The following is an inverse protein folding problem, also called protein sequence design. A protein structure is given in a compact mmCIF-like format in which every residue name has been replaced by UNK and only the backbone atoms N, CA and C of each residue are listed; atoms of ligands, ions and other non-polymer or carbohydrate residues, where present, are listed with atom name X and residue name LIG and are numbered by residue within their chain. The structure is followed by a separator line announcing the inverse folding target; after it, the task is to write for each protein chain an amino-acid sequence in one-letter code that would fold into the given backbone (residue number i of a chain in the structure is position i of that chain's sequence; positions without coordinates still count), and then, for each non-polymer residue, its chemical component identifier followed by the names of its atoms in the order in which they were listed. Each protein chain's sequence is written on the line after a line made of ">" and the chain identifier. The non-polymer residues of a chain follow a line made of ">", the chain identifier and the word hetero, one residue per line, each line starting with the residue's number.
data_IF_064815959852
#
_entry.id   IF_064815959852
#
_cell.length_a   1.000
_cell.length_b   1.000
_cell.length_c   1.000
_cell.angle_alpha   90.00
_cell.angle_beta   90.00
_cell.angle_gamma   90.00
#
_symmetry.space_group_name_H-M   'P 1'
#
loop_
_entity.id
_entity.type
_entity.pdbx_description
1 polymer ?
#
# COMPACT_ATOMS: atom_id res chain seq x y z
N UNK A 1 -65.33 -10.29 -3.47
CA UNK A 1 -65.09 -9.47 -2.40
C UNK A 1 -63.89 -9.03 -3.23
N UNK A 2 -64.16 -8.00 -4.59
CA UNK A 2 -62.55 -7.12 -5.11
C UNK A 2 -62.20 -6.10 -4.29
N UNK A 3 -61.17 -6.54 -3.94
CA UNK A 3 -60.50 -5.42 -3.08
C UNK A 3 -59.84 -4.64 -4.66
N UNK A 4 -60.17 -3.32 -4.00
CA UNK A 4 -59.52 -2.22 -5.40
C UNK A 4 -57.93 -2.23 -5.32
N UNK A 5 -57.56 -2.29 -6.43
CA UNK A 5 -56.59 -2.24 -6.80
C UNK A 5 -55.90 -0.63 -7.08
N UNK A 6 -54.74 -0.10 -6.23
CA UNK A 6 -54.40 1.16 -6.10
C UNK A 6 -53.98 1.83 -7.17
N UNK A 7 -54.70 2.76 -7.80
CA UNK A 7 -54.05 3.48 -9.15
C UNK A 7 -52.96 3.53 -8.73
N UNK A 8 -52.39 3.89 -10.59
CA UNK A 8 -50.54 4.12 -10.59
C UNK A 8 -50.58 5.37 -10.18
N UNK A 9 -49.07 5.74 -9.57
CA UNK A 9 -48.92 7.30 -9.20
C UNK A 9 -49.25 7.90 -10.85
N UNK A 10 -49.28 9.07 -10.43
CA UNK A 10 -49.48 10.42 -11.08
C UNK A 10 -48.08 10.80 -11.71
N UNK A 11 -48.13 10.77 -12.77
CA UNK A 11 -46.44 11.58 -14.07
C UNK A 11 -45.81 12.82 -13.28
N UNK A 12 -46.95 13.26 -12.42
CA UNK A 12 -46.54 14.96 -11.26
C UNK A 12 -45.53 14.16 -10.44
N UNK A 13 -46.28 13.09 -9.53
CA UNK A 13 -45.94 12.35 -8.33
C UNK A 13 -44.71 11.42 -8.62
N UNK A 14 -44.54 11.05 -9.89
CA UNK A 14 -42.80 10.52 -10.01
C UNK A 14 -42.12 11.59 -10.21
N UNK A 15 -42.02 12.89 -11.57
CA UNK A 15 -40.97 13.59 -11.26
C UNK A 15 -40.81 14.44 -9.89
N UNK A 16 -41.51 14.58 -9.10
CA UNK A 16 -41.36 14.77 -7.73
C UNK A 16 -40.53 14.01 -6.73
N UNK A 17 -41.01 12.67 -6.76
CA UNK A 17 -40.03 11.53 -6.16
C UNK A 17 -38.81 11.60 -6.70
N UNK A 18 -38.69 11.98 -8.22
CA UNK A 18 -37.21 11.92 -8.94
C UNK A 18 -36.49 13.09 -8.28
N UNK A 19 -37.24 14.41 -8.26
CA UNK A 19 -36.23 15.23 -7.86
C UNK A 19 -35.33 15.45 -6.57
N UNK A 20 -36.57 14.88 -5.40
CA UNK A 20 -36.15 14.71 -4.56
C UNK A 20 -34.93 13.56 -4.33
N UNK A 21 -35.04 12.17 -4.48
CA UNK A 21 -34.19 11.02 -4.80
C UNK A 21 -32.69 11.96 -5.25
N UNK A 22 -32.71 12.74 -6.65
CA UNK A 22 -31.85 13.27 -7.14
C UNK A 22 -31.23 13.98 -6.31
N UNK A 23 -31.74 15.11 -5.17
CA UNK A 23 -31.32 16.18 -4.14
C UNK A 23 -30.44 15.56 -3.65
N UNK A 24 -31.63 14.24 -2.73
CA UNK A 24 -31.24 13.58 -1.74
C UNK A 24 -29.26 12.39 -1.95
N UNK A 25 -29.12 12.44 -3.41
CA UNK A 25 -27.90 11.48 -3.72
C UNK A 25 -27.02 12.75 -3.98
N UNK A 26 -27.07 14.09 -4.48
CA UNK A 26 -25.95 15.20 -4.47
C UNK A 26 -25.92 15.39 -2.81
N UNK A 27 -26.29 15.66 -2.16
CA UNK A 27 -26.31 15.48 -0.59
C UNK A 27 -25.45 14.46 0.31
N UNK A 28 -25.61 13.50 -0.77
CA UNK A 28 -25.04 12.20 -0.13
C UNK A 28 -23.42 11.84 -1.08
N UNK A 29 -23.11 12.48 -1.89
CA UNK A 29 -21.89 12.17 -2.58
C UNK A 29 -21.10 13.80 -2.23
N UNK A 30 -21.79 15.13 -1.76
CA UNK A 30 -21.58 16.11 -1.23
C UNK A 30 -20.78 15.57 -0.05
N UNK A 31 -21.18 14.97 1.37
CA UNK A 31 -20.99 14.22 2.18
C UNK A 31 -19.89 13.32 2.11
N UNK A 32 -20.05 12.50 1.40
CA UNK A 32 -18.56 11.13 0.86
C UNK A 32 -17.61 11.99 0.45
N UNK A 33 -17.47 13.43 -0.38
CA UNK A 33 -16.20 14.02 -0.81
C UNK A 33 -15.97 14.75 0.49
N UNK A 34 -16.62 15.31 1.34
CA UNK A 34 -16.71 16.08 2.40
C UNK A 34 -15.82 14.92 3.69
N UNK A 35 -16.07 14.26 3.77
CA UNK A 35 -15.41 13.69 4.47
C UNK A 35 -13.63 13.56 4.73
N UNK A 36 -13.04 13.76 5.81
CA UNK A 36 -11.55 13.68 5.89
C UNK A 36 -11.34 12.26 5.28
N UNK A 37 -10.76 12.03 4.44
CA UNK A 37 -9.84 10.94 4.21
C UNK A 37 -8.88 10.78 4.85
N UNK A 38 -8.82 9.71 5.52
CA UNK A 38 -7.51 9.59 6.18
C UNK A 38 -6.37 9.73 5.72
N UNK A 39 -5.38 10.26 5.70
CA UNK A 39 -4.26 10.35 4.80
C UNK A 39 -3.63 8.50 4.41
N UNK A 40 -3.13 8.29 3.40
CA UNK A 40 -2.94 7.10 3.10
C UNK A 40 -1.45 6.84 4.17
N UNK A 41 -1.10 5.50 4.99
CA UNK A 41 -0.86 5.10 6.13
C UNK A 41 0.54 5.93 6.07
N UNK A 42 1.65 5.58 4.66
CA UNK A 42 2.53 5.95 4.76
C UNK A 42 2.72 7.73 4.71
N UNK A 43 1.80 8.62 4.15
CA UNK A 43 1.59 9.72 4.39
C UNK A 43 1.75 10.60 5.96
N UNK A 44 0.89 9.48 6.73
CA UNK A 44 0.92 9.69 8.08
C UNK A 44 2.38 9.68 8.82
N UNK A 45 3.22 8.83 8.20
CA UNK A 45 4.92 8.26 8.99
C UNK A 45 5.51 9.50 8.46
N UNK A 46 6.59 9.72 9.91
CA UNK A 46 7.57 10.51 9.59
C UNK A 46 8.73 10.15 8.88
N UNK A 47 9.24 11.24 7.79
CA UNK A 47 10.63 10.95 7.18
C UNK A 47 11.43 10.45 8.07
N UNK A 48 12.75 9.97 7.10
CA UNK A 48 13.89 9.50 7.77
C UNK A 48 14.63 10.48 8.21
N UNK A 49 15.06 10.17 9.31
CA UNK A 49 15.91 11.15 10.41
C UNK A 49 17.60 10.61 10.00
N UNK A 50 18.17 11.66 9.80
CA UNK A 50 19.41 11.74 9.20
C UNK A 50 20.39 10.77 10.37
N UNK A 51 20.96 9.35 9.82
CA UNK A 51 21.70 8.29 10.32
C UNK A 51 22.75 8.07 10.18
N UNK A 52 24.10 7.82 11.07
CA UNK A 52 25.51 7.43 10.32
C UNK A 52 24.67 5.44 10.25
N UNK A 53 25.17 5.48 9.16
CA UNK A 53 24.79 3.60 8.97
C UNK A 53 25.72 2.53 10.11
N UNK A 54 25.55 1.11 10.26
CA UNK A 54 26.06 0.63 11.62
C UNK A 54 27.52 -0.16 10.78
N UNK A 55 27.76 0.27 9.51
CA UNK A 55 29.17 -0.46 9.22
C UNK A 55 29.71 0.76 8.49
N UNK A 56 30.69 0.32 9.26
CA UNK A 56 32.50 1.08 9.54
C UNK A 56 33.45 0.57 8.72
N UNK A 57 34.22 1.37 8.55
CA UNK A 57 35.30 1.15 7.71
C UNK A 57 36.66 0.69 8.81
N UNK A 58 37.84 0.54 8.61
CA UNK A 58 38.89 0.60 8.50
C UNK A 58 39.41 1.40 9.57
N UNK A 59 38.71 2.69 9.42
CA UNK A 59 39.18 3.83 10.82
C UNK A 59 37.97 4.28 11.33
N UNK A 60 37.02 3.58 11.10
CA UNK A 60 35.49 3.67 12.28
C UNK A 60 34.88 4.72 11.44
N UNK A 61 34.87 5.06 10.43
CA UNK A 61 33.97 5.77 9.62
C UNK A 61 32.61 5.03 8.76
N UNK A 62 31.87 5.95 9.01
CA UNK A 62 30.75 5.12 8.80
C UNK A 62 30.57 4.74 7.11
N UNK A 63 30.33 3.42 6.49
CA UNK A 63 30.54 3.41 5.01
C UNK A 63 29.47 3.83 4.45
N UNK A 64 27.98 4.44 4.79
CA UNK A 64 26.93 4.95 3.95
C UNK A 64 26.37 5.60 5.58
N UNK A 65 25.60 6.92 5.02
CA UNK A 65 24.61 7.46 6.16
C UNK A 65 23.08 7.13 5.39
N UNK A 66 22.32 7.39 6.41
CA UNK A 66 21.32 7.52 6.18
C UNK A 66 20.32 9.59 6.07
N UNK A 67 20.28 9.76 4.92
CA UNK A 67 20.04 11.23 5.01
C UNK A 67 18.55 11.65 5.39
N UNK A 68 18.18 12.54 6.21
CA UNK A 68 17.04 13.14 6.63
C UNK A 68 15.94 13.21 5.37
N UNK A 69 14.82 13.18 5.92
CA UNK A 69 13.85 13.91 4.75
C UNK A 69 13.48 13.36 3.94
N UNK A 70 13.33 11.53 3.89
CA UNK A 70 13.29 10.95 2.61
C UNK A 70 11.38 10.13 3.27
N UNK A 71 10.59 10.52 2.66
CA UNK A 71 8.92 9.66 2.98
C UNK A 71 9.15 8.76 2.83
N UNK A 72 7.96 7.94 3.69
CA UNK A 72 7.99 6.29 3.63
C UNK A 72 8.03 5.38 2.60
N UNK A 73 7.46 6.02 2.18
CA UNK A 73 6.60 5.52 0.34
C UNK A 73 8.53 5.14 -0.54
N UNK A 74 9.21 6.15 -0.46
CA UNK A 74 10.75 6.11 -1.38
C UNK A 74 10.82 5.30 -0.71
N UNK A 75 11.31 5.57 0.67
CA UNK A 75 11.92 4.21 1.93
C UNK A 75 11.60 3.06 1.38
N UNK A 76 10.59 2.47 1.66
CA UNK A 76 9.77 1.45 1.67
C UNK A 76 9.86 0.49 -0.02
N UNK A 77 10.04 1.50 -0.92
CA UNK A 77 10.58 1.28 -2.56
C UNK A 77 11.93 1.22 -2.76
N UNK A 78 12.72 1.95 -1.58
CA UNK A 78 13.96 1.36 -1.71
C UNK A 78 14.50 -0.04 -0.91
N UNK A 79 13.26 -0.64 0.26
CA UNK A 79 13.43 -1.78 1.18
C UNK A 79 13.47 -2.76 -0.24
N UNK A 80 12.50 -2.72 -0.75
CA UNK A 80 11.90 -3.77 -1.64
C UNK A 80 12.91 -4.15 -2.71
N UNK A 81 13.67 -2.92 -3.49
CA UNK A 81 14.59 -3.14 -3.97
C UNK A 81 16.00 -3.68 -3.64
N UNK A 82 16.16 -3.55 -2.22
CA UNK A 82 17.60 -3.75 -1.51
C UNK A 82 16.90 -5.40 -1.46
N UNK A 83 15.89 -5.75 -1.23
CA UNK A 83 15.53 -7.35 -0.58
C UNK A 83 15.28 -8.05 -1.53
N UNK A 84 14.17 -7.52 -3.46
CA UNK A 84 14.95 -8.14 -4.65
C UNK A 84 16.44 -8.14 -5.15
N UNK A 85 17.87 -7.22 -4.31
CA UNK A 85 19.00 -8.04 -4.98
C UNK A 85 19.35 -8.48 -4.32
N UNK A 86 19.34 -8.80 -3.28
CA UNK A 86 19.56 -10.06 -2.12
C UNK A 86 18.78 -11.68 -2.56
N UNK A 87 17.40 -11.30 -3.45
CA UNK A 87 16.71 -12.48 -3.87
C UNK A 87 17.73 -13.24 -4.49
N UNK A 88 18.11 -12.00 -6.19
CA UNK A 88 18.75 -12.38 -6.65
C UNK A 88 20.33 -13.02 -6.57
N UNK A 89 20.97 -12.36 -5.82
CA UNK A 89 21.96 -12.77 -5.22
C UNK A 89 22.42 -14.14 -4.69
N UNK A 90 21.05 -14.43 -4.06
CA UNK A 90 20.82 -15.96 -3.37
C UNK A 90 20.55 -16.89 -4.32
N UNK A 91 19.89 -16.18 -5.08
CA UNK A 91 19.19 -17.66 -6.48
C UNK A 91 21.05 -17.90 -7.23
N UNK A 92 22.03 -17.27 -7.25
CA UNK A 92 23.48 -18.01 -8.32
C UNK A 92 23.93 -18.33 -6.47
N UNK A 93 24.10 -17.77 -5.77
CA UNK A 93 24.90 -18.39 -4.16
C UNK A 93 24.11 -20.33 -4.67
N UNK A 94 22.82 -20.58 -3.83
CA UNK A 94 21.86 -21.96 -3.93
C UNK A 94 22.08 -22.62 -5.29
N UNK A 95 22.71 -22.46 -6.66
CA UNK A 95 22.83 -22.92 -7.80
C UNK A 95 24.40 -23.52 -7.42
N UNK A 96 25.26 -23.02 -6.63
CA UNK A 96 26.56 -23.38 -6.79
C UNK A 96 26.83 -24.22 -5.04
N UNK A 97 25.95 -24.32 -4.28
CA UNK A 97 25.74 -25.02 -2.69
C UNK A 97 25.64 -26.50 -3.37
N UNK A 98 25.76 -27.12 -2.11
CA UNK A 98 25.45 -28.56 -2.03
C UNK A 98 25.57 -28.94 -0.43
N UNK A 99 24.42 -29.70 -0.12
CA UNK A 99 24.29 -30.30 1.30
C UNK A 99 22.93 -29.51 2.37
N UNK A 100 24.14 -29.26 3.87
CA UNK A 100 23.07 -28.63 4.73
C UNK A 100 23.34 -27.17 4.30
N UNK A 101 23.95 -26.75 3.40
CA UNK A 101 24.47 -25.35 3.45
C UNK A 101 23.23 -25.01 2.29
N UNK A 102 22.96 -25.53 1.20
CA UNK A 102 21.81 -25.40 0.46
C UNK A 102 20.30 -25.31 0.90
N UNK A 103 19.97 -26.12 2.00
CA UNK A 103 18.74 -25.26 2.96
C UNK A 103 18.74 -24.87 3.91
N UNK A 104 19.96 -24.28 4.19
CA UNK A 104 20.50 -23.14 5.68
C UNK A 104 20.02 -21.80 4.11
N UNK A 105 20.51 -21.70 3.30
CA UNK A 105 20.45 -20.60 2.03
C UNK A 105 19.28 -20.87 1.60
N UNK A 106 18.30 -21.73 1.43
CA UNK A 106 16.62 -22.23 0.55
C UNK A 106 15.83 -21.21 1.53
N UNK A 107 16.17 -21.40 3.43
CA UNK A 107 15.93 -20.84 4.35
C UNK A 107 15.83 -19.17 4.37
N UNK A 108 17.14 -18.97 3.84
CA UNK A 108 16.91 -17.37 4.23
C UNK A 108 16.05 -17.03 2.89
N UNK A 109 16.39 -17.12 2.16
CA UNK A 109 15.71 -16.98 0.54
C UNK A 109 14.63 -16.47 0.95
N UNK A 110 13.92 -17.86 1.50
CA UNK A 110 12.63 -17.45 1.91
C UNK A 110 11.87 -16.36 2.51
N UNK A 111 12.81 -16.06 3.88
CA UNK A 111 12.22 -15.02 4.71
C UNK A 111 12.59 -13.14 3.89
N UNK A 112 13.66 -13.58 2.76
CA UNK A 112 13.85 -12.06 2.08
C UNK A 112 12.70 -12.36 1.52
N UNK A 113 12.02 -13.17 0.74
CA UNK A 113 11.05 -13.16 -0.39
C UNK A 113 10.07 -12.72 0.44
N UNK A 114 9.79 -13.68 1.24
CA UNK A 114 8.49 -13.28 2.41
C UNK A 114 8.55 -11.86 2.74
N UNK A 115 9.42 -10.86 3.38
CA UNK A 115 9.85 -9.58 3.98
C UNK A 115 9.63 -8.50 2.57
N UNK A 116 9.90 -8.81 1.47
CA UNK A 116 9.54 -8.33 0.25
C UNK A 116 8.56 -8.21 -0.21
N UNK A 117 7.19 -9.10 -0.17
CA UNK A 117 6.09 -9.58 -0.30
C UNK A 117 5.33 -8.65 1.00
N UNK A 118 5.62 -8.90 1.89
CA UNK A 118 4.93 -7.58 3.43
C UNK A 118 5.31 -6.61 2.66
N UNK A 119 6.56 -5.61 2.34
CA UNK A 119 6.86 -4.60 1.79
C UNK A 119 6.10 -4.09 0.15
N UNK A 120 5.72 -4.33 -0.53
CA UNK A 120 5.66 -4.80 -2.00
C UNK A 120 3.62 -4.44 -1.60
N UNK A 121 3.38 -5.09 -0.90
CA UNK A 121 1.61 -4.97 -0.06
C UNK A 121 1.85 -4.20 0.78
N UNK A 122 2.44 -3.44 1.81
CA UNK A 122 2.27 -2.08 2.11
C UNK A 122 1.85 -1.31 1.22
N UNK A 123 2.76 -1.18 0.23
CA UNK A 123 3.55 -0.28 -0.93
C UNK A 123 1.32 -0.01 -1.57
N UNK A 124 1.13 -1.43 -2.25
CA UNK A 124 -0.08 -1.27 -3.14
C UNK A 124 -0.85 -1.17 -2.19
N UNK A 125 -0.91 -1.26 -0.70
CA UNK A 125 -2.05 -0.82 0.44
C UNK A 125 -2.43 0.45 0.85
N UNK A 126 -1.18 1.45 0.29
CA UNK A 126 -1.28 2.50 0.45
C UNK A 126 -1.51 3.80 -0.88
N UNK A 127 -1.56 2.22 -1.76
CA UNK A 127 -1.94 3.70 -3.09
C UNK A 127 -2.98 4.35 -3.05
N UNK A 128 -3.47 5.21 -3.37
CA UNK A 128 -4.66 5.61 -3.65
C UNK A 128 -6.09 4.97 -4.09
N UNK A 129 -7.31 4.58 -3.97
CA UNK A 129 -8.13 3.59 -4.56
C UNK A 129 -8.60 3.76 -6.05
N UNK A 130 -8.12 4.52 -6.10
CA UNK A 130 -8.11 5.37 -8.14
C UNK A 130 -7.00 5.08 -8.72
N UNK A 131 -5.56 3.95 -8.22
CA UNK A 131 -4.76 4.12 -9.25
C UNK A 131 -4.59 2.28 -9.39
N UNK A 132 -4.96 1.33 -8.89
CA UNK A 132 -4.79 -0.21 -9.10
C UNK A 132 -5.81 -0.21 -10.05
N UNK A 133 -5.01 0.46 -11.75
CA UNK A 133 -5.33 0.02 -12.67
C UNK A 133 -4.54 -1.20 -13.31
#
# INVERSE_FOLDING_TARGET
>A
MNKPVPDPPSQATHRRITAILQQANADLLQVLNDQPHEPPLLQALKETAARPGDLRDGRHRSLFDVKAGIDAETTLNHVSLLLRCAEEVSDEITEQGSGIERGLIWSMVHSVEMARALVDALLDGSQPVGERG
#
